data_IF_814600482930
#
_entry.id   IF_814600482930
#
_cell.length_a   1.000
_cell.length_b   1.000
_cell.length_c   1.000
_cell.angle_alpha   90.00
_cell.angle_beta   90.00
_cell.angle_gamma   90.00
#
_symmetry.space_group_name_H-M   'P 1'
#
loop_
_entity.id
_entity.type
_entity.pdbx_description
1 polymer ?
#
# COMPACT_ATOMS: atom_id res chain seq x y z
N UNK A 1 54.33 -3.44 20.03
CA UNK A 1 53.33 -3.83 18.92
C UNK A 1 53.38 -2.17 19.26
N UNK A 2 53.04 -1.57 17.86
CA UNK A 2 52.38 -0.35 17.44
C UNK A 2 51.05 -0.92 16.76
N UNK A 3 50.06 0.33 17.13
CA UNK A 3 48.66 0.45 17.39
C UNK A 3 49.05 0.94 16.01
N UNK A 4 47.78 0.61 15.02
CA UNK A 4 47.10 0.65 13.78
C UNK A 4 45.74 1.57 13.79
N UNK A 5 46.06 2.73 13.08
CA UNK A 5 44.85 3.54 13.51
C UNK A 5 44.24 3.33 12.28
N UNK A 6 42.46 2.81 13.01
CA UNK A 6 41.60 2.69 12.40
C UNK A 6 41.05 3.82 11.68
N UNK A 7 41.49 4.13 9.97
CA UNK A 7 40.85 5.24 9.72
C UNK A 7 39.56 4.25 8.89
N UNK A 8 37.74 5.29 9.34
CA UNK A 8 37.37 4.86 8.95
C UNK A 8 36.72 5.06 7.52
N UNK A 9 36.86 4.20 7.01
CA UNK A 9 36.81 4.65 5.74
C UNK A 9 35.81 5.57 5.28
N UNK A 10 36.47 6.86 4.37
CA UNK A 10 35.90 7.92 4.08
C UNK A 10 34.31 7.38 3.17
N UNK A 11 32.85 7.82 3.66
CA UNK A 11 32.18 7.16 2.93
C UNK A 11 32.37 7.09 1.71
N UNK A 12 31.94 5.94 1.08
CA UNK A 12 31.43 5.72 -0.40
C UNK A 12 30.33 5.94 -0.07
N UNK A 13 29.87 7.20 -0.04
CA UNK A 13 28.23 7.46 -0.46
C UNK A 13 27.71 7.15 -1.69
N UNK A 14 27.55 5.84 -1.87
CA UNK A 14 26.86 5.25 -3.08
C UNK A 14 26.23 6.53 -3.20
N UNK A 15 26.17 6.15 -5.12
CA UNK A 15 25.16 7.03 -5.87
C UNK A 15 23.91 6.11 -5.62
N UNK A 16 22.49 6.68 -4.82
CA UNK A 16 21.57 6.14 -4.67
C UNK A 16 20.73 6.94 -4.56
N UNK A 17 19.39 5.99 -5.10
CA UNK A 17 17.94 6.82 -4.83
C UNK A 17 17.07 5.97 -4.23
N UNK A 18 16.20 6.99 -3.24
CA UNK A 18 15.27 6.09 -2.05
C UNK A 18 13.60 6.57 -2.47
N UNK A 19 13.53 5.52 -2.69
CA UNK A 19 11.29 5.71 -2.60
C UNK A 19 11.12 5.15 -1.54
N UNK A 20 10.21 6.28 -1.06
CA UNK A 20 8.98 5.76 -0.05
C UNK A 20 7.60 5.54 -0.67
N UNK A 21 7.25 4.40 -0.10
CA UNK A 21 5.65 4.35 0.10
C UNK A 21 4.76 5.71 -0.02
N UNK A 22 5.37 6.83 0.91
CA UNK A 22 4.66 8.17 0.78
C UNK A 22 4.89 9.01 -0.59
N UNK A 23 5.42 8.22 -1.44
CA UNK A 23 5.77 8.90 -2.76
C UNK A 23 6.34 10.00 -2.54
N UNK A 24 8.17 9.96 -1.61
CA UNK A 24 8.84 10.79 -1.57
C UNK A 24 10.16 10.12 -2.07
N UNK A 25 10.83 10.86 -2.95
CA UNK A 25 11.84 10.23 -3.98
C UNK A 25 13.30 11.09 -3.59
N UNK A 26 14.12 10.49 -2.45
CA UNK A 26 15.55 10.67 -1.86
C UNK A 26 16.42 10.57 -2.69
N UNK A 27 17.63 11.73 -3.22
CA UNK A 27 18.55 11.35 -4.21
C UNK A 27 19.95 11.70 -2.80
N UNK A 28 20.70 11.02 -3.17
CA UNK A 28 22.24 11.11 -2.06
C UNK A 28 22.63 12.52 -2.54
N UNK A 29 23.42 13.01 -1.85
CA UNK A 29 24.39 14.14 -1.87
C UNK A 29 25.28 13.61 -3.59
N UNK A 30 25.77 12.49 -3.18
CA UNK A 30 26.12 12.40 -4.65
C UNK A 30 25.85 12.15 -5.47
N UNK A 31 24.77 11.45 -5.86
CA UNK A 31 23.89 11.39 -7.13
C UNK A 31 23.35 13.04 -7.28
N UNK A 32 23.08 13.66 -6.83
CA UNK A 32 22.83 15.07 -7.04
C UNK A 32 24.45 15.96 -7.73
N UNK A 33 25.75 15.65 -6.86
CA UNK A 33 26.51 15.72 -7.89
C UNK A 33 26.59 15.51 -8.86
N UNK A 34 26.82 14.45 -9.27
CA UNK A 34 26.86 13.05 -10.37
C UNK A 34 26.01 13.51 -11.59
N UNK A 35 24.96 13.85 -11.02
CA UNK A 35 23.84 14.68 -12.19
C UNK A 35 23.42 16.10 -12.13
N UNK A 36 24.38 16.89 -11.76
CA UNK A 36 24.28 18.50 -12.31
C UNK A 36 23.49 19.22 -11.21
N UNK A 37 22.48 18.27 -10.48
CA UNK A 37 21.20 18.94 -10.35
C UNK A 37 21.72 19.59 -8.35
N UNK A 38 23.18 19.96 -8.50
CA UNK A 38 23.49 21.33 -7.49
C UNK A 38 23.02 22.47 -7.24
N UNK A 39 22.65 22.78 -8.46
CA UNK A 39 21.93 24.23 -8.84
C UNK A 39 20.41 24.27 -8.86
N UNK A 40 20.15 23.10 -9.36
CA UNK A 40 18.57 23.13 -9.64
C UNK A 40 17.61 23.22 -8.36
N UNK A 41 16.93 23.80 -8.21
CA UNK A 41 15.58 24.42 -7.36
C UNK A 41 14.51 23.45 -7.55
N UNK A 42 14.35 23.51 -8.94
CA UNK A 42 13.01 22.70 -9.47
C UNK A 42 13.63 21.59 -10.37
N UNK A 43 12.77 20.42 -10.70
CA UNK A 43 12.91 19.63 -11.52
C UNK A 43 12.06 18.82 -12.14
N UNK A 44 11.64 18.59 -13.55
CA UNK A 44 11.04 17.75 -14.14
C UNK A 44 11.14 16.25 -14.50
N UNK A 45 9.72 16.05 -13.90
CA UNK A 45 9.66 14.47 -13.76
C UNK A 45 9.12 13.79 -15.54
N UNK A 46 9.69 12.62 -15.81
CA UNK A 46 9.51 12.01 -17.00
C UNK A 46 9.05 10.37 -16.42
N UNK A 47 7.78 10.32 -16.80
CA UNK A 47 7.85 8.67 -16.50
C UNK A 47 7.54 7.42 -17.55
N UNK A 48 8.47 6.64 -18.28
CA UNK A 48 8.46 5.56 -19.07
C UNK A 48 7.35 4.41 -18.45
N UNK A 49 6.52 4.29 -18.89
CA UNK A 49 5.81 3.24 -18.67
C UNK A 49 6.07 1.91 -19.43
N UNK A 50 6.89 1.61 -20.63
CA UNK A 50 7.77 0.62 -20.87
C UNK A 50 8.71 -0.03 -20.07
N UNK A 51 9.64 0.81 -19.63
CA UNK A 51 10.60 0.54 -18.52
C UNK A 51 10.27 0.54 -17.18
N UNK A 52 9.06 0.90 -17.00
CA UNK A 52 9.11 1.80 -15.72
C UNK A 52 10.30 2.05 -15.24
N UNK A 53 10.79 3.14 -15.27
CA UNK A 53 11.69 4.43 -15.31
C UNK A 53 11.27 5.43 -15.01
N UNK A 54 11.57 6.65 -13.62
CA UNK A 54 11.84 7.97 -13.76
C UNK A 54 12.74 8.39 -14.42
N UNK A 55 12.55 9.17 -15.30
CA UNK A 55 13.27 10.40 -15.42
C UNK A 55 13.29 11.69 -14.40
N UNK A 56 14.78 12.16 -14.12
CA UNK A 56 14.75 13.40 -13.45
C UNK A 56 15.28 14.46 -14.71
N UNK A 57 15.12 15.83 -14.82
CA UNK A 57 15.90 17.25 -15.70
C UNK A 57 15.85 18.14 -14.99
N UNK A 58 17.06 18.43 -14.44
CA UNK A 58 17.11 20.09 -13.86
C UNK A 58 16.37 20.78 -14.77
N UNK A 59 15.36 21.70 -14.21
CA UNK A 59 14.55 22.79 -14.74
C UNK A 59 14.67 23.73 -13.95
N UNK A 60 14.14 25.19 -14.69
CA UNK A 60 13.73 26.32 -14.16
C UNK A 60 12.75 26.14 -13.71
N UNK A 61 12.17 27.48 -12.76
CA UNK A 61 11.05 27.55 -12.41
C UNK A 61 9.81 27.82 -12.86
N UNK A 62 10.18 28.59 -13.85
CA UNK A 62 9.14 29.34 -14.58
C UNK A 62 8.81 28.14 -16.24
N UNK A 63 9.10 26.90 -15.96
CA UNK A 63 8.65 25.26 -16.79
C UNK A 63 7.34 25.32 -16.34
N UNK A 64 6.67 24.87 -17.36
CA UNK A 64 5.41 23.82 -16.73
C UNK A 64 5.62 22.47 -16.26
N UNK A 65 5.20 22.38 -15.20
CA UNK A 65 5.13 20.99 -14.29
C UNK A 65 6.35 20.90 -14.04
N UNK A 66 7.40 22.00 -13.54
CA UNK A 66 8.50 21.93 -12.17
C UNK A 66 8.04 21.57 -11.29
N UNK A 67 8.91 20.73 -10.57
CA UNK A 67 8.59 20.24 -9.34
C UNK A 67 9.64 20.73 -8.18
N UNK A 68 9.38 21.55 -6.93
CA UNK A 68 10.44 21.82 -5.95
C UNK A 68 10.62 21.01 -5.35
N UNK A 69 12.15 21.03 -5.42
CA UNK A 69 13.13 19.98 -4.67
C UNK A 69 13.35 20.24 -3.49
N UNK A 70 13.11 19.45 -2.77
CA UNK A 70 13.84 19.92 -0.61
C UNK A 70 15.06 19.85 -0.57
N UNK A 71 15.86 20.13 -0.35
CA UNK A 71 17.54 19.81 -0.41
C UNK A 71 17.85 19.94 1.49
N UNK A 72 18.39 18.93 1.75
CA UNK A 72 19.02 18.55 3.10
C UNK A 72 20.49 18.79 3.00
N UNK A 73 21.69 18.55 3.84
CA UNK A 73 22.97 18.66 4.05
C UNK A 73 23.39 16.77 3.45
N UNK A 74 22.71 16.03 3.24
CA UNK A 74 23.12 14.53 3.08
C UNK A 74 22.04 14.07 1.54
N UNK A 75 20.80 14.74 1.25
CA UNK A 75 19.82 14.44 0.75
C UNK A 75 18.48 14.88 0.27
N UNK A 76 18.56 15.09 -0.74
CA UNK A 76 17.69 15.78 -1.71
C UNK A 76 16.33 15.39 -2.12
N UNK A 77 15.49 15.90 -1.68
CA UNK A 77 14.25 14.86 -1.76
C UNK A 77 13.04 15.60 -2.75
N UNK A 78 12.46 15.03 -3.04
CA UNK A 78 10.99 15.74 -4.02
C UNK A 78 10.36 14.68 -3.69
N UNK A 79 8.67 15.26 -3.80
CA UNK A 79 7.21 14.25 -4.06
C UNK A 79 6.96 14.18 -5.33
N UNK A 80 6.73 12.83 -5.31
CA UNK A 80 6.45 12.06 -6.82
C UNK A 80 4.94 11.66 -6.42
N UNK A 81 4.15 11.76 -5.34
CA UNK A 81 3.01 10.78 -5.03
C UNK A 81 2.08 11.13 -6.22
N UNK A 82 1.94 12.87 -6.75
CA UNK A 82 0.43 12.72 -8.02
C UNK A 82 0.87 12.50 -8.87
N UNK A 83 2.57 11.63 -9.71
CA UNK A 83 2.90 10.31 -10.33
C UNK A 83 2.57 8.92 -10.02
N UNK A 84 2.60 8.91 -8.52
CA UNK A 84 2.30 7.49 -8.55
C UNK A 84 0.73 7.44 -8.57
N UNK A 85 0.50 7.79 -8.13
CA UNK A 85 -1.48 8.25 -8.17
C UNK A 85 -1.63 8.08 -9.63
N UNK A 86 -1.02 8.96 -10.71
CA UNK A 86 -1.44 8.80 -11.84
C UNK A 86 -1.04 7.61 -12.84
N UNK A 87 -0.11 7.71 -12.30
CA UNK A 87 0.17 6.07 -12.67
C UNK A 87 0.02 4.67 -12.47
N UNK A 88 -0.74 4.78 -11.39
CA UNK A 88 -1.15 3.82 -10.49
C UNK A 88 -0.48 3.02 -9.90
N UNK A 89 0.89 3.83 -9.89
CA UNK A 89 2.14 3.05 -9.10
C UNK A 89 1.62 2.51 -7.74
N UNK A 90 2.32 1.53 -7.09
CA UNK A 90 2.29 0.95 -5.26
C UNK A 90 3.41 1.03 -5.28
N UNK A 91 3.89 1.50 -4.41
CA UNK A 91 5.66 1.18 -3.72
C UNK A 91 5.57 0.74 -2.45
N UNK A 92 5.50 -0.83 -2.50
CA UNK A 92 5.41 -1.33 -1.02
C UNK A 92 6.15 -1.41 0.04
N UNK A 93 7.15 -0.55 -0.29
CA UNK A 93 7.86 0.06 1.25
C UNK A 93 9.15 1.11 0.65
N UNK A 94 9.99 1.18 1.78
CA UNK A 94 11.17 1.79 1.06
C UNK A 94 11.99 0.89 0.14
N UNK A 95 12.57 1.24 -1.16
CA UNK A 95 12.89 0.77 -2.22
C UNK A 95 14.52 1.69 -2.35
N UNK A 96 15.83 1.25 -2.57
CA UNK A 96 17.04 1.75 -2.39
C UNK A 96 17.28 0.80 -4.02
N UNK A 97 17.37 2.21 -4.74
CA UNK A 97 17.81 1.90 -6.55
C UNK A 97 19.03 2.68 -6.57
N UNK A 98 19.64 2.12 -7.86
CA UNK A 98 20.94 2.85 -8.21
C UNK A 98 20.41 4.10 -9.70
N UNK A 99 20.46 5.45 -9.22
CA UNK A 99 20.22 6.19 -10.48
C UNK A 99 21.30 5.63 -11.70
N UNK A 100 20.99 6.26 -12.91
CA UNK A 100 21.79 6.03 -13.89
C UNK A 100 21.54 7.56 -14.51
N UNK A 101 22.84 7.96 -15.17
CA UNK A 101 22.79 9.09 -16.16
C UNK A 101 22.48 8.43 -17.87
N UNK A 102 21.68 9.68 -18.05
CA UNK A 102 21.80 8.90 -19.88
C UNK A 102 22.11 10.55 -20.47
N UNK A 103 23.50 10.53 -20.95
CA UNK A 103 23.88 11.74 -21.30
C UNK A 103 23.35 12.22 -22.66
N UNK A 104 22.35 11.30 -23.26
CA UNK A 104 21.95 11.45 -24.71
C UNK A 104 20.59 12.03 -24.39
N UNK A 105 19.91 12.33 -23.35
CA UNK A 105 18.22 12.67 -23.13
C UNK A 105 18.98 13.72 -21.98
N UNK A 106 20.19 13.77 -21.65
CA UNK A 106 20.03 14.78 -20.42
C UNK A 106 19.26 14.06 -19.20
N UNK A 107 19.20 12.99 -18.79
CA UNK A 107 17.78 12.65 -17.63
C UNK A 107 18.87 11.66 -16.94
N UNK A 108 18.34 11.82 -15.50
CA UNK A 108 18.93 10.78 -14.64
C UNK A 108 17.56 10.41 -14.52
N UNK A 109 17.87 8.93 -14.96
CA UNK A 109 17.01 7.25 -15.19
C UNK A 109 17.17 6.86 -13.60
N UNK A 110 15.80 6.66 -12.90
CA UNK A 110 15.72 5.92 -11.99
C UNK A 110 15.09 4.59 -11.93
N UNK A 111 15.06 3.44 -12.49
CA UNK A 111 14.64 2.10 -12.64
C UNK A 111 13.69 1.75 -11.12
N UNK A 112 12.38 1.62 -11.41
CA UNK A 112 11.44 1.54 -10.24
C UNK A 112 11.37 0.16 -10.21
N UNK A 113 12.27 -0.45 -10.27
CA UNK A 113 12.30 -1.82 -9.13
C UNK A 113 11.89 -2.23 -8.55
N UNK A 114 10.74 -3.45 -8.56
CA UNK A 114 9.78 -3.33 -7.24
C UNK A 114 8.78 -2.81 -6.86
N UNK A 115 8.43 -1.66 -7.93
CA UNK A 115 6.84 -0.85 -7.74
C UNK A 115 6.13 -1.95 -8.90
N UNK A 116 4.66 -1.83 -8.27
CA UNK A 116 4.13 -2.38 -8.61
C UNK A 116 3.00 -1.74 -9.00
N UNK A 117 2.20 -2.37 -10.70
CA UNK A 117 0.91 -1.42 -10.88
C UNK A 117 -0.10 -2.32 -9.86
N UNK A 118 -1.05 -0.82 -9.30
CA UNK A 118 -2.17 -1.78 -8.92
C UNK A 118 -2.65 -2.24 -9.59
N UNK A 119 -3.66 -3.57 -9.09
CA UNK A 119 -4.63 -3.85 -10.06
C UNK A 119 -6.03 -3.03 -10.17
N UNK A 120 -6.14 -2.57 -11.68
CA UNK A 120 -7.36 -2.38 -12.14
C UNK A 120 -8.66 -2.46 -11.10
N UNK A 121 -9.70 -1.31 -10.39
CA UNK A 121 -10.62 -1.86 -9.64
C UNK A 121 -11.55 -2.52 -11.08
N UNK A 122 -11.20 -3.66 -10.86
CA UNK A 122 -12.77 -4.48 -11.51
C UNK A 122 -13.99 -3.67 -11.14
N UNK A 123 -14.83 -2.95 -11.73
CA UNK A 123 -16.31 -2.39 -12.09
C UNK A 123 -16.88 -3.85 -11.03
N UNK A 124 -17.22 -3.09 -9.41
CA UNK A 124 -17.99 -3.87 -8.40
C UNK A 124 -18.57 -4.14 -9.48
N UNK A 125 -19.48 -4.87 -10.07
CA UNK A 125 -21.01 -5.49 -10.52
C UNK A 125 -21.90 -5.45 -9.11
N UNK A 126 -23.03 -4.47 -9.64
CA UNK A 126 -23.15 -4.07 -8.02
C UNK A 126 -24.29 -5.57 -7.42
N UNK A 127 -24.03 -6.13 -6.34
CA UNK A 127 -24.07 -7.05 -5.71
C UNK A 127 -25.62 -7.34 -6.03
N UNK A 128 -26.41 -8.55 -6.62
CA UNK A 128 -27.55 -8.68 -6.65
C UNK A 128 -28.26 -8.53 -5.44
N UNK A 129 -29.40 -7.54 -5.31
CA UNK A 129 -29.92 -6.97 -4.12
C UNK A 129 -30.79 -8.39 -4.15
N UNK A 130 -30.88 -9.02 -3.19
CA UNK A 130 -31.89 -10.08 -2.68
C UNK A 130 -33.30 -9.47 -2.83
N UNK A 131 -33.83 -9.52 -3.43
CA UNK A 131 -35.63 -9.00 -3.32
C UNK A 131 -35.92 -10.53 -2.73
N UNK A 132 -35.76 -10.04 -1.76
CA UNK A 132 -36.79 -10.88 -0.42
C UNK A 132 -38.44 -10.56 -0.46
N UNK A 133 -38.81 -12.01 -1.71
CA UNK A 133 -39.97 -11.70 -1.98
C UNK A 133 -41.36 -11.63 -0.75
N UNK A 134 -42.26 -10.56 -0.33
CA UNK A 134 -43.14 -10.78 0.64
C UNK A 134 -43.41 -12.03 0.66
N UNK A 135 -43.79 -12.65 2.20
CA UNK A 135 -44.44 -13.40 2.34
C UNK A 135 -45.81 -13.79 2.05
N UNK A 136 -46.27 -14.03 1.44
CA UNK A 136 -47.86 -14.55 1.57
C UNK A 136 -48.04 -14.62 2.89
N UNK A 137 -49.54 -13.56 3.28
CA UNK A 137 -50.11 -13.12 4.29
C UNK A 137 -50.99 -14.80 4.12
N UNK A 138 -50.89 -16.01 4.42
CA UNK A 138 -52.05 -16.83 5.20
C UNK A 138 -53.72 -15.75 5.15
N UNK A 139 -54.75 -15.86 4.05
CA UNK A 139 -55.83 -15.28 4.57
C UNK A 139 -56.46 -16.19 5.53
N UNK A 140 -57.14 -15.43 6.17
CA UNK A 140 -58.11 -16.04 7.40
C UNK A 140 -58.99 -17.01 7.26
N UNK A 141 -59.68 -17.76 7.49
CA UNK A 141 -60.53 -18.33 7.80
C UNK A 141 -61.84 -18.90 9.24
N UNK A 142 -62.64 -18.65 9.33
CA UNK A 142 -63.12 -18.21 10.85
C UNK A 142 -64.28 -19.71 11.60
N UNK A 143 -63.86 -19.37 12.70
CA UNK A 143 -64.83 -20.04 13.86
C UNK A 143 -65.11 -21.19 14.06
N UNK A 144 -64.88 -21.92 14.72
CA UNK A 144 -66.29 -22.14 16.25
C UNK A 144 -65.63 -22.90 17.57
N UNK A 145 -66.35 -22.91 18.49
CA UNK A 145 -66.08 -22.95 20.31
C UNK A 145 -66.98 -23.96 20.76
N UNK A 146 -66.05 -25.13 21.33
CA UNK A 146 -66.67 -25.77 22.28
C UNK A 146 -66.35 -26.85 22.52
N UNK A 147 -66.05 -27.15 24.14
CA UNK A 147 -65.54 -28.67 25.21
C UNK A 147 -64.45 -28.76 24.84
N UNK A 148 -64.34 -28.75 26.51
CA UNK A 148 -63.28 -29.31 27.43
C UNK A 148 -64.27 -31.05 27.97
N UNK A 149 -63.75 -31.85 28.26
CA UNK A 149 -62.94 -31.72 29.68
C UNK A 149 -61.71 -32.49 29.89
N UNK A 150 -60.76 -32.29 31.24
CA UNK A 150 -59.61 -32.43 31.29
C UNK A 150 -59.51 -34.15 31.69
N UNK A 151 -58.17 -34.51 31.21
CA UNK A 151 -58.07 -35.85 32.40
C UNK A 151 -56.25 -35.96 32.77
N UNK A 152 -56.04 -36.00 33.58
CA UNK A 152 -55.10 -35.95 34.47
C UNK A 152 -54.35 -37.55 34.53
N UNK A 153 -53.08 -37.47 34.78
CA UNK A 153 -52.29 -38.46 35.24
C UNK A 153 -50.81 -38.47 35.09
N UNK A 154 -50.25 -37.66 35.87
CA UNK A 154 -49.97 -38.28 37.35
C UNK A 154 -48.87 -39.24 36.41
N UNK A 155 -47.69 -39.21 37.16
CA UNK A 155 -46.41 -39.73 37.68
C UNK A 155 -45.31 -40.71 37.64
N UNK A 156 -44.58 -41.17 37.20
CA UNK A 156 -43.08 -42.20 37.62
C UNK A 156 -42.18 -41.35 37.45
N UNK A 157 -41.24 -40.74 37.94
CA UNK A 157 -40.08 -40.85 38.04
C UNK A 157 -39.59 -42.30 39.26
N UNK A 158 -38.78 -43.14 38.81
CA UNK A 158 -38.51 -43.57 39.67
C UNK A 158 -36.59 -43.01 40.03
N UNK A 159 -36.83 -42.41 41.47
CA UNK A 159 -35.41 -42.77 42.23
C UNK A 159 -35.61 -44.00 42.79
N UNK A 160 -34.27 -44.51 43.00
CA UNK A 160 -33.50 -44.84 44.15
C UNK A 160 -32.57 -46.01 44.14
N UNK A 161 -31.33 -45.73 44.22
CA UNK A 161 -30.42 -46.89 45.41
C UNK A 161 -30.10 -48.00 45.03
N UNK A 162 -29.10 -47.96 44.79
CA UNK A 162 -28.20 -49.72 45.42
C UNK A 162 -26.39 -49.51 44.75
N UNK A 163 -25.68 -49.43 46.13
CA UNK A 163 -24.01 -49.67 45.33
C UNK A 163 -23.59 -51.09 45.54
N UNK A 164 -22.54 -51.16 45.38
CA UNK A 164 -21.50 -51.92 46.38
C UNK A 164 -20.18 -51.55 45.10
N UNK A 165 -19.32 -51.01 46.16
CA UNK A 165 -18.22 -51.33 47.20
C UNK A 165 -16.89 -52.16 46.84
N UNK A 166 -15.26 -51.62 46.80
CA UNK A 166 -14.48 -51.98 47.48
C UNK A 166 -13.59 -52.90 46.14
N UNK A 167 -12.30 -51.84 45.82
CA UNK A 167 -11.13 -52.46 46.59
C UNK A 167 -10.46 -51.15 46.62
#
# INVERSE_FOLDING_TARGET
MPFIQFIPGGGNQKIQATLTAKGLLGLSADAVKAFGLENATHVLLFFDPERRALGLRAARPDESGALKITRRKRVTSLSIRALLEQYRLVVPGKLIMEPQFDEKENLVIIPLLGVRMRPGRRPSAPKPKVVRRPARKAAAAPARRRGRPRKAAAEAAPARRGRPRKS
#
